data_IF_409109990422
#
_entry.id   IF_409109990422
#
_cell.length_a   1.000
_cell.length_b   1.000
_cell.length_c   1.000
_cell.angle_alpha   90.00
_cell.angle_beta   90.00
_cell.angle_gamma   90.00
#
_symmetry.space_group_name_H-M   'P 1'
#
loop_
_entity.id
_entity.type
_entity.pdbx_description
1 polymer ?
#
# COMPACT_ATOMS: atom_id res chain seq x y z
N UNK A 1 8.21 50.13 -12.03
CA UNK A 1 8.86 49.36 -10.97
C UNK A 1 9.58 48.09 -11.12
N UNK A 2 10.70 47.56 -10.98
CA UNK A 2 11.12 46.50 -11.26
C UNK A 2 11.12 45.41 -10.58
N UNK A 3 10.03 45.31 -10.23
CA UNK A 3 9.19 43.50 -9.67
C UNK A 3 9.37 42.88 -10.45
N UNK A 4 9.29 41.92 -10.91
CA UNK A 4 8.60 40.85 -11.53
C UNK A 4 8.26 39.32 -10.86
N UNK A 5 7.14 38.69 -10.77
CA UNK A 5 6.78 37.70 -10.40
C UNK A 5 6.83 36.67 -10.96
N UNK A 6 7.88 35.80 -10.67
CA UNK A 6 8.62 34.33 -10.58
C UNK A 6 9.22 33.90 -10.25
N UNK A 7 8.37 32.19 -10.68
CA UNK A 7 8.58 31.28 -10.21
C UNK A 7 10.30 30.63 -10.75
N UNK A 8 10.58 29.70 -9.56
CA UNK A 8 11.82 28.93 -10.63
C UNK A 8 11.16 28.02 -11.17
N UNK A 9 11.39 27.72 -12.85
CA UNK A 9 11.05 27.01 -13.38
C UNK A 9 12.12 25.63 -12.83
N UNK A 10 10.72 24.79 -12.85
CA UNK A 10 11.05 23.09 -11.90
C UNK A 10 10.35 22.34 -13.31
N UNK A 11 10.75 21.25 -14.17
CA UNK A 11 9.90 20.53 -14.81
C UNK A 11 8.58 20.23 -14.56
N UNK A 12 6.94 20.10 -15.21
CA UNK A 12 6.03 19.87 -15.21
C UNK A 12 5.89 18.37 -14.85
N UNK A 13 5.34 18.25 -14.06
CA UNK A 13 4.85 16.24 -13.70
C UNK A 13 3.95 16.41 -14.42
N UNK A 14 4.19 15.06 -15.19
CA UNK A 14 2.93 15.20 -16.25
C UNK A 14 1.92 14.00 -15.39
N UNK A 15 0.91 14.07 -15.08
CA UNK A 15 -0.34 13.27 -13.98
C UNK A 15 -0.70 11.91 -14.55
N UNK A 16 -0.03 11.27 -14.22
CA UNK A 16 -0.75 9.70 -14.98
C UNK A 16 -2.14 9.59 -14.42
N UNK A 17 -2.78 10.47 -13.59
CA UNK A 17 -4.35 9.73 -13.21
C UNK A 17 -5.02 9.01 -14.59
N UNK A 18 -4.34 10.47 -16.03
CA UNK A 18 -5.23 9.50 -17.27
C UNK A 18 -4.67 8.04 -18.61
N UNK A 19 -4.06 7.74 -17.65
CA UNK A 19 -3.55 6.44 -18.41
C UNK A 19 -4.62 5.12 -18.48
N UNK A 20 -4.48 4.68 -19.22
CA UNK A 20 -6.24 3.87 -20.08
C UNK A 20 -6.19 3.11 -18.74
N UNK A 21 -5.00 2.39 -18.04
CA UNK A 21 -5.20 1.58 -17.01
C UNK A 21 -5.56 1.91 -15.77
N UNK A 22 -5.35 3.37 -15.37
CA UNK A 22 -6.11 3.77 -13.95
C UNK A 22 -7.46 4.53 -14.46
N UNK A 23 -7.30 4.90 -15.27
CA UNK A 23 -9.12 4.98 -15.90
C UNK A 23 -10.13 3.93 -15.70
N UNK A 24 -9.75 2.95 -16.57
CA UNK A 24 -10.01 1.47 -16.66
C UNK A 24 -10.52 1.61 -14.96
N UNK A 25 -9.54 1.29 -14.16
CA UNK A 25 -9.80 0.80 -12.91
C UNK A 25 -10.33 1.86 -12.34
N UNK A 26 -10.56 3.16 -12.70
CA UNK A 26 -11.64 3.99 -11.58
C UNK A 26 -12.86 3.62 -12.03
N UNK A 27 -12.64 3.21 -13.57
CA UNK A 27 -14.51 3.25 -14.22
C UNK A 27 -14.86 2.31 -14.01
N UNK A 28 -14.40 0.80 -13.70
CA UNK A 28 -15.00 -0.51 -13.94
C UNK A 28 -15.14 -0.98 -12.45
N UNK A 29 -14.07 -0.54 -11.27
CA UNK A 29 -13.90 -1.14 -10.50
C UNK A 29 -14.14 -0.46 -9.08
N UNK A 30 -13.53 1.30 -9.65
CA UNK A 30 -13.68 2.15 -7.65
C UNK A 30 -14.78 2.81 -7.58
N UNK A 31 -15.44 3.79 -8.53
CA UNK A 31 -16.60 3.96 -8.92
C UNK A 31 -17.26 3.09 -8.47
N UNK A 32 -17.91 1.92 -9.48
CA UNK A 32 -18.97 0.73 -8.83
C UNK A 32 -19.17 0.47 -7.55
N UNK A 33 -17.91 0.50 -7.24
CA UNK A 33 -17.74 -0.05 -5.58
C UNK A 33 -18.03 0.90 -4.25
N UNK A 34 -17.72 2.48 -5.08
CA UNK A 34 -18.55 3.32 -3.96
C UNK A 34 -19.95 3.51 -4.34
N UNK A 35 -20.34 3.61 -5.68
CA UNK A 35 -21.88 3.84 -5.98
C UNK A 35 -22.93 3.09 -5.34
N UNK A 36 -22.04 1.18 -4.78
CA UNK A 36 -22.77 0.36 -4.48
C UNK A 36 -22.88 0.56 -2.72
N UNK A 37 -22.89 1.20 -2.40
CA UNK A 37 -23.11 2.39 -0.58
C UNK A 37 -23.93 3.70 -1.46
N UNK A 38 -24.21 4.23 -1.99
CA UNK A 38 -24.86 5.90 -2.56
C UNK A 38 -26.18 5.52 -1.60
N UNK A 39 -27.12 4.83 -1.53
CA UNK A 39 -28.31 4.58 -1.08
C UNK A 39 -28.17 4.51 0.63
N UNK A 40 -26.80 4.76 1.15
CA UNK A 40 -26.69 4.42 2.77
C UNK A 40 -25.64 5.42 3.00
N UNK A 41 -25.27 6.53 2.02
CA UNK A 41 -24.27 7.44 2.49
C UNK A 41 -25.21 8.89 2.81
N UNK A 42 -24.46 9.63 3.43
CA UNK A 42 -25.29 11.31 3.57
C UNK A 42 -24.89 11.86 2.24
N UNK A 43 -26.26 12.37 1.78
CA UNK A 43 -26.14 13.54 0.41
C UNK A 43 -25.62 14.82 1.38
N UNK A 44 -24.61 15.20 1.08
CA UNK A 44 -24.31 16.76 1.16
C UNK A 44 -24.70 17.51 -0.15
N UNK A 45 -26.17 18.29 -0.32
CA UNK A 45 -26.70 19.45 -0.88
C UNK A 45 -25.58 21.28 -1.02
N UNK A 46 -24.91 21.20 -1.95
CA UNK A 46 -24.21 22.27 -2.03
C UNK A 46 -24.76 23.63 -1.67
N UNK A 47 -23.99 24.49 -0.91
CA UNK A 47 -24.96 25.74 -0.16
C UNK A 47 -25.99 25.56 0.48
N UNK A 48 -26.10 24.69 1.22
CA UNK A 48 -26.74 24.32 2.27
C UNK A 48 -25.95 23.81 3.50
N UNK A 49 -24.96 24.56 4.23
CA UNK A 49 -24.87 23.70 5.08
C UNK A 49 -25.10 23.58 6.59
N UNK A 50 -26.56 23.67 6.45
CA UNK A 50 -27.58 22.77 7.59
C UNK A 50 -28.30 21.74 7.13
N UNK A 51 -27.60 20.34 6.73
CA UNK A 51 -28.39 19.60 6.96
C UNK A 51 -28.99 18.57 7.80
N UNK A 52 -30.23 18.77 8.16
CA UNK A 52 -30.96 18.57 9.44
C UNK A 52 -30.19 17.87 10.67
N UNK A 53 -30.81 17.68 11.96
CA UNK A 53 -29.84 17.07 13.16
C UNK A 53 -30.00 15.79 12.23
N UNK A 54 -29.60 14.23 13.39
CA UNK A 54 -29.84 13.03 12.36
C UNK A 54 -30.46 12.53 12.49
N UNK A 55 -32.21 13.20 13.36
CA UNK A 55 -33.19 12.87 13.30
C UNK A 55 -34.43 12.99 12.63
N UNK A 56 -34.04 13.80 11.51
CA UNK A 56 -34.95 13.63 10.46
C UNK A 56 -35.04 13.82 9.03
N UNK A 57 -33.81 12.86 8.62
CA UNK A 57 -34.22 11.74 7.33
C UNK A 57 -35.20 10.59 7.52
N UNK A 58 -35.52 10.21 6.62
CA UNK A 58 -36.89 9.02 6.79
C UNK A 58 -36.16 7.46 7.29
N UNK A 59 -35.78 7.26 8.64
CA UNK A 59 -35.61 5.91 9.10
C UNK A 59 -35.11 5.19 8.04
N UNK A 60 -33.28 4.94 7.62
CA UNK A 60 -33.15 4.12 6.24
C UNK A 60 -33.25 2.95 6.88
N UNK A 61 -34.62 1.80 6.69
CA UNK A 61 -35.01 1.09 5.92
C UNK A 61 -34.26 -0.01 6.77
N UNK A 62 -34.01 -0.53 8.33
CA UNK A 62 -33.25 -1.78 8.58
C UNK A 62 -31.61 -1.96 8.29
N UNK A 63 -30.77 -0.87 7.75
CA UNK A 63 -29.86 -0.82 6.76
C UNK A 63 -29.17 -0.24 7.78
N UNK A 64 -27.91 -0.18 8.33
CA UNK A 64 -26.77 0.67 8.99
C UNK A 64 -26.04 0.98 7.70
N UNK A 65 -26.16 2.95 8.00
CA UNK A 65 -25.51 4.06 7.54
C UNK A 65 -23.94 3.52 7.15
N UNK A 66 -23.23 4.11 6.19
CA UNK A 66 -22.46 3.82 5.92
C UNK A 66 -21.23 4.85 5.34
N UNK A 67 -20.08 5.30 6.47
CA UNK A 67 -19.04 6.34 6.29
C UNK A 67 -17.84 6.11 5.64
N UNK A 68 -17.59 7.13 4.87
CA UNK A 68 -16.39 6.57 4.24
C UNK A 68 -15.37 7.25 4.70
N UNK A 69 -14.09 6.58 4.97
CA UNK A 69 -12.57 7.60 5.84
C UNK A 69 -11.28 7.63 4.72
N UNK A 70 -11.06 8.53 3.82
CA UNK A 70 -9.56 8.49 3.15
C UNK A 70 -8.96 8.77 4.17
N UNK A 71 -7.50 8.02 3.67
CA UNK A 71 -6.20 8.14 4.32
C UNK A 71 -5.48 8.25 3.48
N UNK A 72 -4.26 9.48 4.20
CA UNK A 72 -3.00 9.61 2.53
C UNK A 72 -1.89 10.33 4.05
N UNK A 73 -0.58 10.53 3.49
CA UNK A 73 0.37 10.40 4.15
C UNK A 73 0.85 12.09 3.33
N UNK A 74 1.47 13.07 4.59
CA UNK A 74 1.80 14.53 4.09
C UNK A 74 2.81 14.86 4.58
N UNK A 75 4.19 15.15 4.01
CA UNK A 75 5.52 15.26 4.48
C UNK A 75 5.93 16.86 4.51
N UNK A 76 5.97 17.19 5.72
CA UNK A 76 6.75 18.29 5.79
C UNK A 76 8.37 19.11 6.32
N UNK A 77 8.32 19.79 5.64
CA UNK A 77 10.06 19.95 5.93
C UNK A 77 10.30 21.33 6.59
N UNK A 78 11.35 21.41 7.83
CA UNK A 78 11.25 22.31 8.54
C UNK A 78 11.74 23.94 7.85
N UNK A 79 11.99 23.72 6.98
CA UNK A 79 12.34 24.64 5.50
C UNK A 79 11.25 24.53 4.42
N UNK A 80 10.52 23.96 4.11
CA UNK A 80 9.35 24.26 3.04
C UNK A 80 9.40 25.78 3.43
N UNK A 81 8.91 26.44 2.04
CA UNK A 81 8.76 28.11 1.77
C UNK A 81 8.65 28.43 0.41
N UNK A 82 7.75 29.43 0.44
CA UNK A 82 7.11 30.26 -0.74
C UNK A 82 8.25 30.05 -1.42
N UNK A 83 8.50 29.58 -2.71
CA UNK A 83 9.82 29.84 -3.75
C UNK A 83 8.54 30.98 -4.83
N UNK A 84 7.92 31.25 -4.58
CA UNK A 84 7.61 32.47 -5.65
C UNK A 84 7.35 33.83 -4.55
N UNK A 85 7.98 34.69 -5.08
CA UNK A 85 8.08 35.81 -4.30
C UNK A 85 8.21 36.83 -5.60
N UNK A 86 7.74 38.08 -5.08
CA UNK A 86 8.36 39.23 -6.01
C UNK A 86 9.55 39.18 -5.78
N UNK A 87 10.33 39.52 -6.88
CA UNK A 87 12.03 39.81 -6.63
C UNK A 87 12.31 40.78 -7.08
N UNK A 88 12.81 42.18 -6.72
CA UNK A 88 13.81 43.43 -7.49
C UNK A 88 14.84 43.11 -8.64
N UNK A 89 14.90 43.90 -9.20
CA UNK A 89 16.30 44.07 -10.21
C UNK A 89 17.24 44.01 -9.91
N UNK A 90 17.28 44.35 -8.78
CA UNK A 90 18.63 44.62 -7.78
C UNK A 90 19.00 43.79 -6.29
N UNK A 91 18.33 43.14 -6.76
CA UNK A 91 18.01 41.96 -5.14
C UNK A 91 19.08 40.81 -5.81
N UNK A 92 19.85 40.59 -5.17
CA UNK A 92 21.69 39.24 -5.22
C UNK A 92 20.59 38.07 -4.26
N UNK A 93 20.80 37.08 -4.96
CA UNK A 93 20.78 35.73 -4.40
C UNK A 93 21.34 35.57 -3.33
N UNK A 94 20.72 35.31 -2.22
CA UNK A 94 21.31 35.29 -0.49
C UNK A 94 21.34 33.23 -0.86
N UNK A 95 22.86 32.83 -0.28
CA UNK A 95 23.01 31.93 0.12
C UNK A 95 21.97 31.29 0.82
N UNK A 96 21.39 30.07 0.70
CA UNK A 96 20.12 29.24 1.76
C UNK A 96 20.90 27.96 2.08
N UNK A 97 20.30 27.50 3.65
CA UNK A 97 20.48 26.04 3.89
C UNK A 97 20.57 25.12 2.79
N UNK A 98 21.33 24.36 2.72
CA UNK A 98 21.65 22.76 2.06
C UNK A 98 20.42 21.84 2.04
N UNK A 99 19.33 21.91 0.94
CA UNK A 99 18.49 20.87 1.57
C UNK A 99 16.99 21.23 2.35
N UNK A 100 16.01 20.84 2.39
CA UNK A 100 14.62 21.21 2.93
C UNK A 100 14.63 21.17 4.88
N UNK A 101 15.89 20.37 5.24
CA UNK A 101 15.77 20.04 6.66
C UNK A 101 15.14 19.04 7.12
N UNK A 102 15.01 19.23 8.78
CA UNK A 102 14.40 18.19 9.06
C UNK A 102 12.43 17.83 8.23
N UNK A 103 12.20 16.70 8.14
CA UNK A 103 10.88 16.45 8.32
C UNK A 103 9.89 15.92 9.15
N UNK A 104 8.82 16.27 8.87
CA UNK A 104 8.06 15.47 10.08
C UNK A 104 6.59 15.14 8.99
N UNK A 105 6.37 13.73 8.60
CA UNK A 105 5.22 12.85 8.32
C UNK A 105 4.11 13.24 9.09
N UNK A 106 2.74 13.14 8.45
CA UNK A 106 1.94 13.44 9.12
C UNK A 106 0.88 12.47 8.51
N UNK A 107 0.24 11.41 9.19
CA UNK A 107 -0.94 9.89 8.46
C UNK A 107 -2.17 10.51 9.19
N UNK A 108 -2.74 10.60 8.93
CA UNK A 108 -4.14 10.49 9.12
C UNK A 108 -5.32 10.24 8.25
N UNK A 109 -6.97 10.02 9.10
CA UNK A 109 -7.86 9.76 8.39
C UNK A 109 -8.89 11.02 8.49
N UNK A 110 -9.82 11.40 7.00
CA UNK A 110 -10.60 12.06 7.29
C UNK A 110 -11.74 11.61 6.50
N UNK A 111 -12.39 12.20 6.94
CA UNK A 111 -14.20 11.88 6.04
C UNK A 111 -15.04 13.02 5.99
N UNK A 112 -15.77 13.34 5.10
CA UNK A 112 -16.79 14.71 4.32
C UNK A 112 -17.64 15.18 6.23
N UNK A 113 -18.35 13.99 6.86
CA UNK A 113 -19.03 14.04 7.86
C UNK A 113 -18.46 14.19 9.05
N UNK A 114 -17.49 13.57 9.07
CA UNK A 114 -17.03 14.02 10.65
C UNK A 114 -15.65 14.98 10.92
N UNK A 115 -15.03 15.02 9.60
CA UNK A 115 -13.70 15.63 9.50
C UNK A 115 -12.65 14.83 9.98
N UNK A 116 -11.24 15.03 10.62
CA UNK A 116 -10.42 13.82 10.94
C UNK A 116 -10.93 12.87 12.18
N UNK A 117 -10.16 11.65 11.88
CA UNK A 117 -10.89 10.90 12.76
C UNK A 117 -10.50 10.42 14.32
N UNK A 118 -11.37 11.04 15.04
CA UNK A 118 -11.17 11.39 16.57
C UNK A 118 -12.46 10.65 17.07
N UNK A 119 -11.96 10.55 18.49
CA UNK A 119 -13.07 9.76 19.55
C UNK A 119 -14.11 10.73 19.39
N UNK A 120 -15.22 10.46 20.37
CA UNK A 120 -16.52 11.15 20.48
C UNK A 120 -16.29 12.49 21.20
N UNK A 121 -15.40 11.95 22.23
CA UNK A 121 -15.34 13.16 23.13
C UNK A 121 -13.71 14.29 22.74
N UNK A 122 -13.41 13.97 21.25
CA UNK A 122 -12.33 14.80 21.10
C UNK A 122 -11.10 14.85 21.51
N UNK A 123 -10.71 13.62 22.59
CA UNK A 123 -9.95 14.10 23.39
C UNK A 123 -8.92 12.68 22.84
N UNK A 124 -9.15 11.78 21.82
CA UNK A 124 -8.38 10.76 21.61
C UNK A 124 -8.62 10.84 19.36
N UNK A 125 -6.73 11.30 18.97
CA UNK A 125 -6.96 11.17 17.54
C UNK A 125 -5.99 9.83 17.08
N UNK A 126 -6.29 9.21 15.64
CA UNK A 126 -6.04 8.32 15.46
C UNK A 126 -4.58 8.50 14.61
N UNK A 127 -4.00 10.39 14.38
CA UNK A 127 -3.33 10.72 14.19
C UNK A 127 -1.68 10.38 14.10
N UNK A 128 -0.81 10.05 12.82
CA UNK A 128 0.70 9.91 13.51
C UNK A 128 1.08 10.98 12.80
N UNK A 129 2.24 10.94 13.72
CA UNK A 129 3.52 11.74 13.38
C UNK A 129 4.36 11.56 13.57
N UNK A 130 5.18 11.72 12.45
CA UNK A 130 6.26 10.49 12.24
C UNK A 130 7.50 11.21 11.94
N UNK A 131 8.89 11.14 12.54
CA UNK A 131 9.85 11.91 12.68
C UNK A 131 10.96 11.12 11.48
N UNK A 132 10.37 11.31 10.21
CA UNK A 132 11.42 10.44 9.49
C UNK A 132 13.07 10.77 9.67
N UNK A 133 13.79 9.79 9.65
CA UNK A 133 15.43 10.38 9.23
C UNK A 133 16.28 9.08 9.82
N UNK A 134 17.45 8.37 10.05
CA UNK A 134 18.34 8.32 10.84
C UNK A 134 18.70 9.00 11.80
N UNK A 135 18.37 8.67 12.91
CA UNK A 135 18.49 8.69 14.23
C UNK A 135 17.25 9.52 14.76
N UNK A 136 16.27 9.28 14.05
CA UNK A 136 14.73 9.63 14.65
C UNK A 136 13.92 7.93 14.44
N UNK A 137 12.48 8.20 14.42
CA UNK A 137 12.16 7.39 13.85
C UNK A 137 11.46 6.20 12.97
N UNK A 138 13.28 6.70 11.91
CA UNK A 138 13.14 5.81 10.89
C UNK A 138 12.81 5.97 9.19
N UNK A 139 11.77 5.00 8.79
CA UNK A 139 11.24 5.17 7.61
C UNK A 139 9.93 4.76 7.81
N UNK A 140 8.52 4.88 7.83
CA UNK A 140 7.08 4.98 7.64
C UNK A 140 6.71 3.31 6.60
N UNK A 141 6.70 2.27 7.46
CA UNK A 141 6.60 1.04 6.97
C UNK A 141 5.45 0.56 7.38
N UNK A 142 4.83 -0.70 6.26
CA UNK A 142 3.52 -1.51 6.25
C UNK A 142 3.24 -1.81 7.61
N UNK A 143 4.22 -1.79 8.42
CA UNK A 143 4.03 -2.10 9.89
C UNK A 143 3.03 -1.30 10.93
N UNK A 144 3.60 0.01 10.36
CA UNK A 144 2.88 1.76 11.17
C UNK A 144 1.36 1.71 10.15
N UNK A 145 1.59 1.38 9.02
CA UNK A 145 0.09 1.71 8.34
C UNK A 145 -0.54 0.28 9.41
N UNK A 146 -0.05 -0.65 9.46
CA UNK A 146 -1.01 -2.18 9.84
C UNK A 146 -1.61 -1.45 11.11
N UNK A 147 -0.50 -1.06 12.15
CA UNK A 147 -1.00 -0.60 13.39
C UNK A 147 -1.92 0.73 13.18
N UNK A 148 -1.81 1.49 12.67
CA UNK A 148 -2.62 3.05 12.25
C UNK A 148 -4.17 2.38 11.93
N UNK A 149 -3.96 1.49 10.99
CA UNK A 149 -5.62 1.20 10.75
C UNK A 149 -6.34 -0.32 11.73
N UNK A 150 -5.46 -0.67 12.39
CA UNK A 150 -6.36 -1.58 13.69
C UNK A 150 -5.95 -0.46 15.16
N UNK A 151 -5.61 0.46 14.81
CA UNK A 151 -6.01 2.03 15.93
C UNK A 151 -7.80 2.55 15.36
N UNK A 152 -7.16 3.26 13.97
CA UNK A 152 -8.45 3.71 13.30
C UNK A 152 -9.85 2.74 14.03
N UNK A 153 -9.66 1.46 13.18
CA UNK A 153 -10.85 0.20 13.08
C UNK A 153 -11.06 -0.16 14.98
N UNK A 154 -10.09 0.33 15.81
CA UNK A 154 -10.56 0.06 17.48
C UNK A 154 -11.18 1.50 17.41
N UNK A 155 -10.95 2.60 17.32
CA UNK A 155 -12.06 3.94 17.54
C UNK A 155 -12.94 3.60 16.98
N UNK A 156 -13.43 3.35 15.96
CA UNK A 156 -14.42 3.22 15.26
C UNK A 156 -15.62 2.40 16.02
N UNK A 157 -14.93 1.13 16.24
CA UNK A 157 -16.01 0.14 16.67
C UNK A 157 -16.77 0.45 17.92
N UNK A 158 -15.48 1.22 19.08
CA UNK A 158 -16.05 1.52 20.10
C UNK A 158 -17.16 2.92 20.01
N UNK A 159 -16.51 4.03 19.06
CA UNK A 159 -17.05 5.28 19.06
C UNK A 159 -18.71 5.72 18.26
N UNK A 160 -18.60 4.60 17.13
CA UNK A 160 -19.52 4.43 15.95
C UNK A 160 -19.92 3.01 15.52
N UNK A 161 -20.58 2.38 17.06
CA UNK A 161 -20.50 0.89 16.45
C UNK A 161 -22.08 0.65 15.74
N UNK A 162 -22.56 1.54 15.38
CA UNK A 162 -24.21 1.63 14.59
C UNK A 162 -23.86 2.10 13.05
N UNK A 163 -22.48 2.28 12.85
CA UNK A 163 -22.35 2.67 11.42
C UNK A 163 -21.19 1.33 10.24
N UNK A 164 -21.15 1.48 9.35
CA UNK A 164 -20.46 0.80 8.41
C UNK A 164 -19.50 1.81 7.67
N UNK A 165 -18.30 1.06 7.60
CA UNK A 165 -17.28 1.93 7.78
C UNK A 165 -16.35 1.77 6.41
N UNK A 166 -15.79 2.33 5.66
CA UNK A 166 -15.11 2.40 4.53
C UNK A 166 -14.10 2.95 4.71
N UNK A 167 -12.87 2.38 4.54
CA UNK A 167 -11.31 2.62 4.35
C UNK A 167 -11.15 3.27 3.00
N UNK A 168 -10.84 4.27 2.59
CA UNK A 168 -9.99 4.53 1.51
C UNK A 168 -8.26 4.30 1.57
N UNK A 169 -7.42 3.88 0.65
CA UNK A 169 -6.32 4.12 0.92
C UNK A 169 -6.04 4.65 -0.87
N UNK A 170 -4.51 4.99 -0.91
CA UNK A 170 -4.31 4.71 -2.30
C UNK A 170 -3.29 3.65 -2.34
N UNK A 171 -2.70 3.46 -3.51
CA UNK A 171 -1.41 2.49 -4.52
C UNK A 171 -0.86 2.26 -4.00
N UNK A 172 0.09 3.12 -2.56
CA UNK A 172 1.40 3.64 -2.06
C UNK A 172 1.97 2.18 -2.12
N UNK A 173 3.09 1.82 -2.30
CA UNK A 173 3.76 0.72 -2.20
C UNK A 173 3.72 0.03 -1.16
N UNK A 174 3.70 0.47 0.00
CA UNK A 174 3.92 0.39 1.38
C UNK A 174 2.37 0.07 1.98
N UNK A 175 1.36 -0.13 1.16
CA UNK A 175 0.17 -0.20 1.16
C UNK A 175 -0.24 -1.55 0.39
N UNK A 176 0.72 -1.47 -0.42
CA UNK A 176 0.31 -3.16 -1.24
C UNK A 176 1.36 -4.38 -0.52
N UNK A 177 2.29 -3.74 0.12
CA UNK A 177 2.80 -4.93 0.63
C UNK A 177 2.34 -6.14 0.66
N UNK A 178 2.65 -7.25 0.39
CA UNK A 178 2.15 -8.82 0.54
C UNK A 178 3.12 -9.51 1.89
N UNK A 179 2.60 -10.38 2.60
CA UNK A 179 3.49 -10.69 3.53
C UNK A 179 4.93 -11.31 3.27
N UNK A 180 5.75 -10.91 4.19
CA UNK A 180 7.20 -11.63 4.07
C UNK A 180 7.53 -13.07 3.50
N UNK A 181 6.44 -13.95 3.75
CA UNK A 181 6.74 -15.01 3.04
C UNK A 181 6.02 -15.11 1.66
N UNK A 182 5.43 -14.16 1.10
CA UNK A 182 4.66 -14.36 0.22
C UNK A 182 4.91 -14.64 -0.99
N UNK A 183 4.74 -15.63 -1.82
CA UNK A 183 4.51 -15.96 -3.28
C UNK A 183 5.21 -15.16 -4.11
N UNK A 184 6.08 -15.17 -4.59
CA UNK A 184 6.60 -14.62 -5.75
C UNK A 184 6.69 -15.23 -7.02
N UNK A 185 5.82 -15.68 -8.00
CA UNK A 185 6.06 -16.17 -9.25
C UNK A 185 7.00 -16.12 -10.41
N UNK A 186 7.15 -14.70 -10.27
CA UNK A 186 8.47 -14.10 -11.21
C UNK A 186 9.58 -14.71 -10.60
N UNK A 187 10.14 -14.98 -8.93
CA UNK A 187 11.33 -15.72 -8.72
C UNK A 187 10.99 -17.10 -8.56
N UNK A 188 10.03 -18.28 -9.19
CA UNK A 188 10.13 -19.41 -8.96
C UNK A 188 10.72 -20.06 -10.07
N UNK A 189 11.93 -21.30 -9.38
CA UNK A 189 12.66 -22.14 -10.74
C UNK A 189 11.50 -22.87 -11.53
N UNK A 190 12.08 -22.66 -12.61
CA UNK A 190 11.21 -23.83 -13.67
C UNK A 190 11.43 -25.62 -13.04
N UNK A 191 12.27 -25.99 -13.03
CA UNK A 191 12.23 -27.43 -11.86
C UNK A 191 12.95 -26.92 -10.47
N UNK A 192 12.99 -28.58 -9.79
CA UNK A 192 13.65 -28.40 -8.81
C UNK A 192 14.83 -27.73 -8.33
N UNK A 193 15.04 -26.91 -7.01
CA UNK A 193 16.47 -26.33 -7.13
C UNK A 193 17.69 -27.53 -6.54
N UNK A 194 18.80 -26.97 -6.75
CA UNK A 194 19.54 -28.29 -6.99
C UNK A 194 19.94 -28.42 -5.16
N UNK A 195 20.78 -29.33 -5.19
CA UNK A 195 21.41 -29.35 -4.03
C UNK A 195 22.75 -28.73 -3.58
N UNK A 196 22.85 -28.56 -2.81
CA UNK A 196 24.00 -27.37 -1.93
C UNK A 196 23.76 -26.16 -2.05
N UNK A 197 22.56 -25.30 -2.62
CA UNK A 197 22.10 -24.01 -3.02
C UNK A 197 21.84 -23.45 -1.78
N UNK A 198 21.90 -24.17 -0.83
CA UNK A 198 21.10 -23.50 0.23
C UNK A 198 19.78 -23.53 0.07
N UNK A 199 18.38 -22.52 1.74
CA UNK A 199 17.45 -22.58 1.24
C UNK A 199 16.91 -21.39 -0.24
N UNK A 200 16.04 -22.10 -0.77
CA UNK A 200 14.92 -21.45 -2.18
C UNK A 200 14.19 -20.41 -0.97
N UNK A 201 13.72 -19.28 -1.17
CA UNK A 201 12.76 -18.72 -1.44
C UNK A 201 12.76 -16.99 -1.15
N UNK A 202 11.91 -16.37 -0.33
CA UNK A 202 11.89 -14.98 -0.51
C UNK A 202 12.78 -13.94 0.65
N UNK A 203 13.35 -13.02 0.16
CA UNK A 203 14.36 -12.38 1.60
C UNK A 203 13.45 -11.38 1.90
N UNK A 204 13.24 -11.54 3.49
CA UNK A 204 12.46 -11.21 4.42
C UNK A 204 13.36 -10.13 5.14
N UNK A 205 13.17 -9.23 5.38
CA UNK A 205 13.62 -8.26 6.47
C UNK A 205 13.35 -9.38 7.75
N UNK A 206 14.99 -9.06 8.39
CA UNK A 206 14.83 -9.83 10.17
C UNK A 206 14.11 -8.31 11.21
N UNK A 207 13.55 -9.17 11.94
CA UNK A 207 12.94 -8.25 12.53
C UNK A 207 12.80 -8.88 14.50
N UNK A 208 13.21 -7.31 14.67
CA UNK A 208 13.22 -8.02 16.51
C UNK A 208 12.52 -7.07 17.33
N UNK A 209 12.02 -7.14 18.20
CA UNK A 209 11.09 -5.94 19.13
C UNK A 209 10.36 -5.43 17.75
N UNK A 210 9.81 -5.84 16.94
CA UNK A 210 8.96 -5.43 16.15
C UNK A 210 9.38 -3.97 15.10
N UNK A 211 10.76 -4.12 15.28
CA UNK A 211 11.31 -3.44 14.57
C UNK A 211 12.64 -3.77 13.36
N UNK A 212 12.58 -3.32 11.83
CA UNK A 212 13.64 -4.14 11.35
C UNK A 212 15.13 -3.95 11.91
N UNK A 213 15.87 -4.73 11.68
CA UNK A 213 17.30 -5.02 12.42
C UNK A 213 18.13 -4.16 10.98
N UNK A 214 18.76 -3.60 11.42
CA UNK A 214 20.26 -2.71 10.28
C UNK A 214 21.66 -3.26 10.67
N UNK A 215 22.18 -3.64 10.25
CA UNK A 215 23.65 -3.86 9.87
C UNK A 215 24.77 -2.78 10.23
N UNK A 216 26.30 -3.15 10.87
CA UNK A 216 27.25 -1.87 11.06
C UNK A 216 26.67 -0.76 10.08
N UNK A 217 26.99 -0.65 9.08
CA UNK A 217 26.46 0.08 7.55
C UNK A 217 24.88 0.35 7.74
N UNK A 218 24.28 0.63 8.58
CA UNK A 218 22.95 0.94 8.25
C UNK A 218 21.99 0.35 7.38
N UNK A 219 22.35 -0.69 6.79
CA UNK A 219 21.39 -1.53 5.95
C UNK A 219 20.55 -2.75 6.35
N UNK A 220 19.11 -2.65 6.08
CA UNK A 220 18.22 -3.90 6.66
C UNK A 220 19.22 -5.41 6.53
N UNK A 221 18.79 -5.92 7.48
CA UNK A 221 19.35 -7.23 7.99
C UNK A 221 17.93 -8.24 6.59
N UNK A 222 18.58 -8.69 5.77
CA UNK A 222 17.66 -10.22 5.61
C UNK A 222 17.79 -11.15 5.59
N UNK A 223 16.93 -11.99 5.65
CA UNK A 223 17.13 -13.63 5.77
C UNK A 223 16.49 -14.58 4.88
N UNK A 224 16.43 -15.58 4.47
CA UNK A 224 15.78 -16.09 3.40
C UNK A 224 14.48 -17.11 4.11
N UNK A 225 13.55 -16.97 4.04
CA UNK A 225 12.67 -17.69 3.98
C UNK A 225 11.71 -18.69 2.83
N UNK A 226 11.19 -19.87 3.41
CA UNK A 226 10.03 -20.38 2.49
C UNK A 226 9.42 -19.70 2.44
N UNK A 227 8.93 -19.86 1.03
CA UNK A 227 7.67 -19.10 0.35
C UNK A 227 6.31 -19.71 0.73
N UNK A 228 5.01 -19.13 1.55
CA UNK A 228 4.02 -19.71 1.96
C UNK A 228 3.30 -20.77 1.05
N UNK A 229 2.83 -21.35 1.67
CA UNK A 229 1.80 -22.53 1.00
C UNK A 229 0.99 -21.89 -0.09
N UNK A 230 0.52 -22.67 -1.31
CA UNK A 230 -0.16 -21.99 -1.70
C UNK A 230 -1.67 -22.48 -1.97
N UNK A 231 -2.75 -22.66 -2.26
CA UNK A 231 -3.96 -23.21 -2.26
C UNK A 231 -4.69 -24.20 -3.66
N UNK A 232 -4.84 -25.36 -3.47
CA UNK A 232 -5.94 -26.03 -4.82
C UNK A 232 -7.04 -25.41 -4.40
N UNK A 233 -8.16 -25.78 -5.76
CA UNK A 233 -9.76 -24.70 -5.88
C UNK A 233 -10.25 -25.28 -5.22
N UNK A 234 -10.14 -26.26 -4.21
CA UNK A 234 -11.19 -26.70 -2.57
C UNK A 234 -10.39 -26.42 -1.99
N UNK A 235 -9.18 -25.50 -1.91
CA UNK A 235 -9.35 -25.09 -0.92
C UNK A 235 -7.95 -25.55 0.20
N UNK A 236 -7.59 -26.89 -0.24
CA UNK A 236 -6.62 -27.72 0.47
C UNK A 236 -5.06 -26.91 -0.02
N UNK A 237 -4.35 -27.11 1.02
CA UNK A 237 -2.45 -26.53 1.00
C UNK A 237 -2.34 -27.44 0.06
N UNK A 238 -1.58 -26.42 -1.08
CA UNK A 238 -0.40 -26.69 -1.76
C UNK A 238 0.86 -26.45 -1.67
N UNK A 239 1.70 -27.95 -0.82
CA UNK A 239 3.22 -26.93 -0.33
C UNK A 239 3.98 -26.74 -1.76
N UNK A 240 4.56 -25.60 -1.51
CA UNK A 240 5.75 -25.33 -2.58
C UNK A 240 7.19 -26.36 -3.00
N UNK A 241 7.39 -26.92 -1.51
CA UNK A 241 8.24 -27.38 -1.21
C UNK A 241 8.41 -29.20 -0.74
N UNK A 242 9.33 -29.96 -1.24
CA UNK A 242 8.99 -31.40 -1.01
C UNK A 242 9.05 -31.54 0.66
N UNK A 243 8.62 -32.51 0.96
CA UNK A 243 8.64 -33.05 2.21
C UNK A 243 10.34 -32.80 2.88
N UNK A 244 10.84 -32.89 4.37
CA UNK A 244 11.73 -33.09 4.43
C UNK A 244 12.26 -34.80 4.52
N UNK A 245 11.03 -35.26 4.15
CA UNK A 245 11.77 -37.07 3.98
C UNK A 245 11.49 -37.02 2.57
N UNK A 246 11.22 -36.16 1.49
CA UNK A 246 11.32 -36.58 0.22
C UNK A 246 12.90 -37.19 -0.39
N UNK A 247 12.80 -38.59 -1.16
CA UNK A 247 14.53 -39.41 -1.03
C UNK A 247 15.62 -38.52 -2.26
N UNK A 248 14.84 -38.12 -3.16
CA UNK A 248 16.03 -37.05 -3.46
C UNK A 248 15.76 -35.38 -3.72
N UNK A 249 14.60 -35.20 -3.20
CA UNK A 249 14.77 -33.38 -3.28
C UNK A 249 14.06 -33.04 -1.82
N UNK A 250 14.44 -33.65 -0.52
CA UNK A 250 14.48 -33.53 0.84
C UNK A 250 14.12 -31.81 0.75
N UNK A 251 13.00 -31.28 1.43
CA UNK A 251 12.84 -29.78 1.71
C UNK A 251 13.46 -28.98 0.47
N UNK A 252 13.53 -29.49 -0.92
CA UNK A 252 14.06 -28.57 -2.01
C UNK A 252 12.49 -28.06 -2.37
N UNK A 253 13.02 -26.66 -3.04
CA UNK A 253 11.58 -26.06 -3.73
C UNK A 253 11.46 -26.60 -4.89
N UNK A 254 10.29 -27.12 -5.08
CA UNK A 254 9.39 -27.88 -6.06
C UNK A 254 9.91 -27.61 -7.82
N UNK A 255 9.96 -26.27 -8.20
CA UNK A 255 10.01 -25.84 -9.13
C UNK A 255 8.23 -25.62 -9.91
N UNK A 256 8.07 -24.94 -10.79
CA UNK A 256 7.06 -24.30 -11.77
C UNK A 256 6.36 -25.41 -12.12
N UNK A 257 7.09 -26.56 -12.42
CA UNK A 257 6.80 -27.56 -13.45
C UNK A 257 6.00 -28.89 -12.57
N UNK A 258 6.53 -29.22 -11.46
CA UNK A 258 5.68 -30.30 -10.51
C UNK A 258 5.13 -29.36 -9.74
N UNK A 259 4.63 -27.98 -9.81
CA UNK A 259 3.79 -27.41 -9.42
C UNK A 259 2.31 -27.59 -10.24
N UNK A 260 2.66 -27.24 -11.22
CA UNK A 260 1.61 -27.59 -12.46
C UNK A 260 1.16 -28.54 -12.15
N UNK A 261 2.40 -29.59 -12.58
CA UNK A 261 1.65 -31.06 -12.51
C UNK A 261 0.53 -32.18 -11.46
N UNK A 262 0.85 -31.09 -10.51
CA UNK A 262 0.29 -31.31 -9.20
C UNK A 262 -0.97 -30.93 -9.18
N UNK A 263 -1.65 -29.65 -9.94
CA UNK A 263 -2.67 -28.96 -10.24
C UNK A 263 -3.42 -29.61 -11.81
N UNK A 264 -3.13 -30.51 -11.97
CA UNK A 264 -3.35 -30.80 -13.51
C UNK A 264 -2.97 -30.73 -14.61
N UNK A 265 -1.83 -30.13 -14.58
CA UNK A 265 -1.64 -30.02 -15.95
C UNK A 265 -0.72 -31.56 -16.65
N UNK A 266 -0.89 -31.46 -17.81
CA UNK A 266 0.13 -32.30 -18.29
C UNK A 266 1.67 -32.12 -18.27
N UNK A 267 2.41 -32.93 -18.05
CA UNK A 267 3.41 -32.88 -18.02
C UNK A 267 4.63 -32.49 -19.38
N UNK A 268 3.99 -33.47 -20.30
CA UNK A 268 5.03 -33.23 -21.56
C UNK A 268 4.20 -31.94 -22.18
N UNK A 269 3.17 -31.13 -21.98
CA UNK A 269 3.02 -29.78 -22.69
C UNK A 269 3.81 -28.89 -22.33
N UNK A 270 3.79 -29.06 -20.50
CA UNK A 270 4.37 -28.08 -20.05
C UNK A 270 5.80 -28.23 -19.87
N UNK A 271 6.66 -29.60 -19.86
CA UNK A 271 8.17 -29.55 -19.92
C UNK A 271 9.08 -28.61 -21.01
N UNK A 272 8.37 -28.46 -22.22
CA UNK A 272 9.22 -27.62 -23.25
C UNK A 272 9.08 -26.31 -22.75
N UNK A 273 7.96 -25.97 -22.02
CA UNK A 273 7.87 -24.20 -21.68
C UNK A 273 8.60 -23.66 -21.59
N UNK A 274 9.37 -21.94 -21.40
CA UNK A 274 9.98 -21.28 -20.65
C UNK A 274 9.46 -21.15 -19.47
N UNK A 275 10.39 -20.72 -18.27
CA UNK A 275 9.86 -20.38 -17.15
C UNK A 275 9.15 -18.42 -17.45
N UNK A 276 9.70 -18.00 -18.06
CA UNK A 276 9.03 -17.02 -18.45
C UNK A 276 9.22 -16.41 -20.03
N UNK A 277 8.37 -15.30 -20.51
CA UNK A 277 8.25 -14.39 -21.80
C UNK A 277 9.60 -13.78 -20.96
N UNK A 278 10.16 -12.84 -21.84
CA UNK A 278 11.65 -12.06 -22.20
C UNK A 278 10.96 -10.80 -20.85
N UNK A 279 11.13 -10.83 -19.58
CA UNK A 279 10.92 -9.75 -18.60
C UNK A 279 9.60 -10.04 -18.22
N UNK A 280 8.97 -11.22 -17.98
CA UNK A 280 7.54 -11.46 -18.16
C UNK A 280 6.83 -10.79 -19.02
N UNK A 281 6.76 -10.18 -20.46
CA UNK A 281 6.16 -9.54 -21.57
C UNK A 281 5.76 -10.52 -22.03
N UNK A 282 4.71 -10.98 -21.97
CA UNK A 282 4.47 -12.24 -23.09
C UNK A 282 3.66 -11.29 -24.02
N UNK A 283 3.73 -11.62 -25.50
CA UNK A 283 2.33 -11.19 -26.36
C UNK A 283 1.34 -11.39 -26.26
N UNK A 284 -0.22 -10.39 -26.67
CA UNK A 284 -1.19 -10.71 -26.36
C UNK A 284 -1.61 -11.81 -27.03
N UNK A 285 -0.90 -12.87 -28.15
CA UNK A 285 -1.67 -13.73 -28.75
C UNK A 285 -1.25 -15.23 -27.95
N UNK A 286 -0.16 -15.05 -26.96
CA UNK A 286 -0.04 -16.36 -25.68
C UNK A 286 -0.91 -16.07 -24.95
N UNK A 287 -1.57 -15.22 -24.17
CA UNK A 287 -2.74 -15.40 -22.94
C UNK A 287 -3.92 -15.73 -23.55
N UNK A 288 -3.76 -17.47 -23.94
CA UNK A 288 -5.10 -18.18 -23.55
C UNK A 288 -5.72 -19.08 -22.67
#
# INVERSE_FOLDING_TARGET
>A
MGYRWKCKPNGQFVDGHERDDVVEYRQKKYIPAILKHRDKYKVFIDGNEDIPEPNELPSPSTTRRVVVWYHDESTFYANDRKCVQWVHESEKAVPKPKGKGQSLMVADFVSAEYGWLQSKDGKKSTRVLFRAGKGRDGYFSSEEILGHLASAAQLLRRDYPDEDHIIVLDNAPTHLKRAEDALSACRMSKGPTPDGNGLWGVMANVIENAKPICDKRGKLVKEKKHMADTKFSDGTPQSLYFPDNHPEFSGRFKGMTNILVERGFNHAEIKNLRAECPKFQCPPSQLS
#
